data_IF_183638212793
#
_entry.id   IF_183638212793
#
_cell.length_a   1.000
_cell.length_b   1.000
_cell.length_c   1.000
_cell.angle_alpha   90.00
_cell.angle_beta   90.00
_cell.angle_gamma   90.00
#
_symmetry.space_group_name_H-M   'P 1'
#
loop_
_entity.id
_entity.type
_entity.pdbx_description
1 polymer ?
#
# COMPACT_ATOMS: atom_id res chain seq x y z
N UNK A 1 -14.45 -3.36 19.31
CA UNK A 1 -15.96 -3.89 18.71
C UNK A 1 -15.86 -4.39 17.40
N UNK A 2 -16.23 -5.59 17.39
CA UNK A 2 -16.38 -6.60 16.17
C UNK A 2 -16.49 -6.55 15.25
N UNK A 3 -16.46 -6.54 13.95
CA UNK A 3 -16.76 -5.73 12.93
C UNK A 3 -18.25 -6.25 12.53
N UNK A 4 -19.16 -5.81 12.08
CA UNK A 4 -20.54 -6.16 11.63
C UNK A 4 -20.46 -7.06 10.40
N UNK A 5 -20.82 -8.44 10.85
CA UNK A 5 -21.00 -9.37 10.44
C UNK A 5 -22.28 -8.98 9.39
N UNK A 6 -22.04 -8.09 8.20
CA UNK A 6 -23.17 -7.96 7.56
C UNK A 6 -23.78 -9.50 7.26
N UNK A 7 -24.97 -10.39 7.84
CA UNK A 7 -25.74 -11.13 7.26
C UNK A 7 -27.01 -10.77 6.24
N UNK A 8 -26.70 -11.53 4.47
CA UNK A 8 -27.78 -10.64 3.88
C UNK A 8 -28.91 -10.52 4.22
N UNK A 9 -28.93 -9.06 3.97
CA UNK A 9 -30.20 -8.14 4.70
C UNK A 9 -30.31 -7.16 4.07
N UNK A 10 -31.19 -6.76 2.98
CA UNK A 10 -31.67 -5.24 1.98
C UNK A 10 -31.43 -4.40 2.34
N UNK A 11 -30.01 -3.60 2.97
CA UNK A 11 -30.02 -2.58 3.47
C UNK A 11 -29.43 -1.58 2.24
N UNK A 12 -29.84 -0.35 1.68
CA UNK A 12 -29.42 0.12 0.34
C UNK A 12 -27.92 0.84 0.40
N UNK A 13 -27.45 0.47 1.46
CA UNK A 13 -26.11 0.95 1.95
C UNK A 13 -25.06 -0.48 2.36
N UNK A 14 -24.65 -0.76 1.73
CA UNK A 14 -23.28 -1.78 2.01
C UNK A 14 -22.17 -0.76 2.97
N UNK A 15 -21.77 -1.67 4.11
CA UNK A 15 -21.05 -0.74 4.25
C UNK A 15 -19.71 -0.90 3.81
N UNK A 16 -18.92 0.48 3.43
CA UNK A 16 -17.52 0.49 2.85
C UNK A 16 -16.96 1.21 3.82
N UNK A 17 -15.11 0.45 3.53
CA UNK A 17 -14.69 0.96 3.99
C UNK A 17 -13.05 1.59 3.71
N UNK A 18 -12.11 2.34 4.06
CA UNK A 18 -11.12 2.83 3.81
C UNK A 18 -9.74 2.07 4.65
N UNK A 19 -9.73 1.04 4.37
CA UNK A 19 -8.33 0.52 4.95
C UNK A 19 -6.57 1.49 4.79
N UNK A 20 -6.28 1.95 5.66
CA UNK A 20 -5.28 3.18 6.35
C UNK A 20 -3.99 1.89 6.33
N UNK A 21 -3.42 1.34 5.41
CA UNK A 21 -2.00 0.62 5.60
C UNK A 21 -1.00 0.91 6.12
N UNK A 22 -0.49 0.55 6.59
CA UNK A 22 1.34 1.38 7.88
C UNK A 22 1.74 0.36 8.40
N UNK A 23 2.90 0.34 8.71
CA UNK A 23 3.97 1.17 7.80
C UNK A 23 3.98 0.88 6.05
N UNK A 24 4.07 1.88 5.36
CA UNK A 24 4.54 1.73 3.55
C UNK A 24 5.68 1.12 4.00
N UNK A 25 6.16 -0.01 4.00
CA UNK A 25 7.30 -0.93 3.53
C UNK A 25 7.65 -0.76 1.92
N UNK A 26 9.09 -1.38 1.67
CA UNK A 26 9.58 -1.15 0.79
C UNK A 26 8.28 -0.66 -0.61
N UNK A 27 7.50 -1.91 -0.75
CA UNK A 27 6.67 -2.55 -1.90
C UNK A 27 5.41 -2.71 -1.46
N UNK A 28 5.16 -2.69 0.38
CA UNK A 28 3.81 -2.78 0.79
C UNK A 28 3.56 -4.23 0.87
N UNK A 29 4.23 -5.06 0.73
CA UNK A 29 3.90 -6.54 0.58
C UNK A 29 3.25 -6.82 1.78
N UNK A 30 2.69 -6.75 2.95
CA UNK A 30 1.61 -6.84 3.86
C UNK A 30 0.24 -6.44 3.18
N UNK A 31 0.01 -5.33 3.08
CA UNK A 31 -1.43 -4.69 2.24
C UNK A 31 -1.29 -5.90 1.05
N UNK A 32 -0.40 -6.10 -0.20
CA UNK A 32 -0.25 -6.52 -1.22
C UNK A 32 -0.89 -7.67 -1.03
N UNK A 33 -0.33 -8.51 -0.07
CA UNK A 33 -0.16 -10.04 0.54
C UNK A 33 -1.94 -10.15 0.53
N UNK A 34 -2.30 -9.62 1.56
CA UNK A 34 -3.87 -9.82 2.20
C UNK A 34 -5.11 -8.91 1.38
N UNK A 35 -4.78 -8.14 0.65
CA UNK A 35 -5.70 -7.33 -0.39
C UNK A 35 -5.58 -7.66 -1.86
N UNK A 36 -4.57 -7.82 -2.01
CA UNK A 36 -4.13 -8.02 -3.74
C UNK A 36 -4.45 -10.04 -4.19
N UNK A 37 -3.89 -10.62 -3.12
CA UNK A 37 -3.48 -12.27 -3.12
C UNK A 37 -3.94 -12.88 -2.05
N UNK A 38 -5.20 -12.28 -1.29
CA UNK A 38 -5.78 -13.08 -0.23
C UNK A 38 -4.36 -14.07 0.54
N UNK A 39 -3.74 -13.91 0.58
CA UNK A 39 -2.55 -14.71 1.70
C UNK A 39 -2.41 -14.47 2.82
N UNK A 40 -3.63 -13.87 3.83
CA UNK A 40 -3.73 -13.98 4.94
C UNK A 40 -5.53 -14.33 5.22
N UNK A 41 -5.83 -15.42 4.46
CA UNK A 41 -7.27 -15.19 4.17
C UNK A 41 -8.04 -14.75 4.59
N UNK A 42 -8.27 -13.31 4.34
CA UNK A 42 -8.81 -12.14 4.57
C UNK A 42 -10.12 -12.70 4.19
N UNK A 43 -10.44 -12.74 2.99
CA UNK A 43 -11.96 -12.82 1.81
C UNK A 43 -12.38 -14.05 2.48
N UNK A 44 -12.08 -15.20 3.65
CA UNK A 44 -12.54 -16.48 4.05
C UNK A 44 -13.01 -15.36 5.87
N UNK A 45 -11.92 -14.94 6.24
CA UNK A 45 -12.24 -14.06 7.82
C UNK A 45 -13.83 -13.33 7.41
N UNK A 46 -13.36 -12.70 6.44
CA UNK A 46 -14.43 -11.23 5.83
C UNK A 46 -15.35 -11.44 4.53
N UNK A 47 -16.45 -12.85 4.86
CA UNK A 47 -17.19 -12.68 4.11
C UNK A 47 -17.72 -11.95 2.91
N UNK A 48 -17.95 -11.03 1.72
CA UNK A 48 -18.59 -10.68 1.41
C UNK A 48 -17.72 -8.85 0.87
N UNK A 49 -16.72 -8.87 1.96
CA UNK A 49 -15.92 -7.73 2.17
C UNK A 49 -15.27 -7.63 0.82
N UNK A 50 -15.38 -6.86 -0.24
CA UNK A 50 -14.70 -6.38 -1.43
C UNK A 50 -13.66 -5.51 -1.21
N UNK A 51 -12.48 -5.86 -1.12
CA UNK A 51 -11.43 -4.49 -0.74
C UNK A 51 -10.45 -4.83 -2.05
N UNK A 52 -10.51 -3.17 -2.78
CA UNK A 52 -9.22 -3.16 -3.57
C UNK A 52 -7.83 -2.08 -3.23
N UNK A 53 -7.03 -3.03 -3.72
CA UNK A 53 -5.80 -2.13 -2.95
C UNK A 53 -5.30 -1.29 -4.26
N UNK A 54 -5.53 0.33 -3.51
CA UNK A 54 -5.27 1.63 -4.34
C UNK A 54 -3.43 1.45 -4.16
N UNK A 55 -3.15 1.25 -6.06
CA UNK A 55 -1.63 1.71 -5.88
C UNK A 55 -1.02 2.62 -6.59
N UNK A 56 0.03 3.12 -6.79
CA UNK A 56 0.19 4.28 -7.61
C UNK A 56 0.04 4.13 -9.17
N UNK A 57 -0.65 5.36 -9.78
CA UNK A 57 -0.99 5.29 -11.25
C UNK A 57 0.45 4.53 -12.12
N UNK A 58 1.64 5.13 -11.65
CA UNK A 58 2.89 4.21 -12.60
C UNK A 58 3.00 3.04 -12.96
N UNK A 59 2.85 1.91 -12.04
CA UNK A 59 2.03 0.34 -12.23
C UNK A 59 1.16 0.30 -13.37
N UNK A 60 0.37 1.04 -13.32
CA UNK A 60 -0.97 0.71 -14.02
C UNK A 60 -0.95 0.85 -15.34
N UNK A 61 0.16 1.82 -15.51
CA UNK A 61 0.34 2.58 -17.19
C UNK A 61 1.26 2.03 -18.15
N UNK A 62 1.75 0.45 -17.23
CA UNK A 62 3.11 -0.64 -17.95
C UNK A 62 1.46 -1.53 -18.67
N UNK A 63 2.18 -2.11 -19.59
CA UNK A 63 0.88 -2.13 -19.80
C UNK A 63 1.14 -3.46 -19.68
N UNK A 64 2.27 -4.74 -19.75
CA UNK A 64 2.38 -5.88 -18.85
C UNK A 64 1.96 -5.87 -17.43
N UNK A 65 2.45 -4.40 -16.68
CA UNK A 65 2.70 -4.82 -15.38
C UNK A 65 1.06 -4.61 -14.79
N UNK A 66 0.39 -3.45 -15.84
CA UNK A 66 -0.73 -3.22 -15.60
C UNK A 66 -1.98 -4.14 -15.62
N UNK A 67 -1.91 -5.42 -16.29
CA UNK A 67 -2.66 -6.55 -16.42
C UNK A 67 -2.45 -7.41 -15.23
N UNK A 68 -1.24 -7.48 -14.67
CA UNK A 68 -0.92 -7.82 -13.02
C UNK A 68 -1.40 -7.77 -11.97
N UNK A 69 -1.07 -6.42 -11.79
CA UNK A 69 -1.93 -5.06 -10.99
C UNK A 69 -3.34 -5.38 -10.93
N UNK A 70 -3.87 -5.11 -12.47
CA UNK A 70 -5.40 -5.50 -11.93
C UNK A 70 -5.96 -6.75 -12.10
N UNK A 71 -5.25 -8.11 -12.41
CA UNK A 71 -5.79 -9.13 -11.84
C UNK A 71 -5.75 -9.42 -10.25
N UNK A 72 -4.23 -9.21 -9.86
CA UNK A 72 -4.58 -8.77 -8.57
C UNK A 72 -5.22 -7.59 -7.29
N UNK A 73 -6.40 -7.20 -8.22
CA UNK A 73 -7.78 -6.57 -7.63
C UNK A 73 -6.96 -4.84 -7.15
N UNK A 74 -5.95 -4.89 -7.33
CA UNK A 74 -5.31 -3.34 -7.37
C UNK A 74 -6.48 -1.96 -8.15
N UNK A 75 -6.40 -0.80 -8.14
CA UNK A 75 -6.74 0.26 -8.76
C UNK A 75 -5.86 1.63 -8.07
N UNK A 76 -5.93 2.42 -9.13
CA UNK A 76 -5.06 3.88 -9.33
C UNK A 76 -5.54 4.61 -7.49
N UNK A 77 -4.51 4.87 -7.24
CA UNK A 77 -4.84 5.78 -6.15
C UNK A 77 -5.24 7.44 -6.07
N UNK A 78 -5.77 7.75 -7.33
CA UNK A 78 -6.27 8.60 -7.69
C UNK A 78 -7.56 8.69 -6.88
N UNK A 79 -8.19 9.93 -6.85
CA UNK A 79 -9.35 10.61 -5.97
C UNK A 79 -10.89 9.76 -6.68
N UNK A 80 -10.43 9.98 -8.19
CA UNK A 80 -11.94 9.64 -8.91
C UNK A 80 -12.16 7.92 -8.72
N UNK A 81 -10.81 6.71 -8.74
CA UNK A 81 -11.13 5.70 -8.70
C UNK A 81 -11.46 5.26 -7.61
N UNK A 82 -10.85 5.67 -6.27
CA UNK A 82 -11.60 5.65 -4.93
C UNK A 82 -12.58 6.08 -4.72
N UNK A 83 -13.13 6.87 -4.95
CA UNK A 83 -14.72 7.50 -5.32
C UNK A 83 -15.39 6.50 -6.04
N UNK A 84 -15.01 5.93 -6.94
CA UNK A 84 -15.93 5.20 -8.52
C UNK A 84 -16.06 3.81 -7.35
N UNK A 85 -14.75 3.33 -6.61
CA UNK A 85 -14.76 2.13 -6.02
C UNK A 85 -15.54 1.81 -4.71
N UNK A 86 -16.16 3.42 -3.63
CA UNK A 86 -16.58 3.38 -3.03
C UNK A 86 -18.15 3.35 -2.95
N UNK A 87 -18.33 4.16 -4.09
CA UNK A 87 -19.80 4.43 -4.34
C UNK A 87 -20.42 3.25 -5.04
N UNK A 88 -19.74 1.72 -5.34
CA UNK A 88 -20.21 0.54 -5.75
C UNK A 88 -20.00 0.01 -4.65
N UNK A 89 -20.11 -0.08 -3.71
CA UNK A 89 -20.21 -0.80 -2.69
C UNK A 89 -18.55 -1.93 -2.08
N UNK A 90 -17.59 -0.93 -2.81
CA UNK A 90 -16.19 -1.65 -2.65
C UNK A 90 -15.50 -0.98 -1.61
N UNK A 91 -14.85 -1.87 -1.17
CA UNK A 91 -13.80 -0.79 0.44
C UNK A 91 -12.61 -1.22 -0.75
N UNK A 92 -11.64 -0.01 0.16
CA UNK A 92 -10.05 0.44 -0.34
C UNK A 92 -9.54 0.33 0.34
N UNK A 93 -8.24 -0.44 0.19
CA UNK A 93 -7.06 -0.09 1.09
C UNK A 93 -6.03 0.73 0.48
N UNK A 94 -5.05 1.81 1.44
CA UNK A 94 -4.00 2.23 0.73
C UNK A 94 -3.03 2.92 1.50
N UNK A 95 -1.95 2.88 1.04
CA UNK A 95 -0.73 2.93 2.06
C UNK A 95 -0.88 4.84 2.12
N UNK A 96 -1.27 5.60 3.12
CA UNK A 96 -1.19 7.12 3.31
C UNK A 96 0.20 7.82 2.32
N UNK A 97 1.40 7.30 2.96
CA UNK A 97 2.57 8.12 3.36
C UNK A 97 3.42 7.69 1.50
N UNK A 98 3.13 6.62 1.05
CA UNK A 98 3.21 6.46 -0.47
C UNK A 98 4.93 6.47 -0.21
N UNK A 99 5.31 6.88 -1.39
CA UNK A 99 7.11 6.86 -1.74
C UNK A 99 7.85 7.53 -0.68
N UNK A 100 7.02 8.41 -0.21
CA UNK A 100 7.98 9.40 0.25
C UNK A 100 8.17 8.91 1.76
N UNK A 101 7.46 7.45 2.46
CA UNK A 101 7.19 6.82 4.06
C UNK A 101 8.08 6.54 3.30
N UNK A 102 8.10 5.29 2.60
CA UNK A 102 8.76 3.93 2.07
C UNK A 102 10.66 4.81 2.33
N UNK A 103 10.70 5.59 1.18
CA UNK A 103 11.97 6.35 0.99
C UNK A 103 12.66 6.71 2.52
N UNK A 104 11.73 7.35 3.43
CA UNK A 104 12.21 8.00 4.86
C UNK A 104 12.41 6.36 5.61
N UNK A 105 11.58 5.93 5.66
CA UNK A 105 11.94 4.54 6.34
C UNK A 105 13.20 3.58 5.77
N UNK A 106 14.04 4.17 4.85
CA UNK A 106 14.48 2.95 4.01
C UNK A 106 16.02 4.25 4.71
N UNK A 107 16.30 5.12 4.75
CA UNK A 107 17.17 6.84 4.65
C UNK A 107 17.48 6.95 6.61
N UNK A 108 16.35 6.52 7.42
CA UNK A 108 16.07 7.52 8.59
C UNK A 108 16.75 6.12 9.95
N UNK A 109 17.55 6.82 10.61
CA UNK A 109 17.61 6.37 11.56
C UNK A 109 16.53 6.85 12.94
N UNK A 110 15.75 7.91 12.40
CA UNK A 110 14.85 8.39 13.29
C UNK A 110 13.53 7.49 13.60
N UNK A 111 12.92 6.98 14.63
CA UNK A 111 12.09 5.78 14.87
C UNK A 111 10.75 6.56 14.83
N UNK A 112 10.68 7.70 14.23
CA UNK A 112 9.07 8.29 14.22
C UNK A 112 8.60 8.65 13.55
N UNK A 113 9.93 9.13 12.05
CA UNK A 113 9.30 9.75 10.98
C UNK A 113 8.13 9.41 10.09
N UNK A 114 7.82 8.36 10.23
CA UNK A 114 6.58 8.14 9.87
C UNK A 114 5.64 8.35 10.73
N UNK A 115 5.08 8.96 11.80
CA UNK A 115 3.60 8.77 12.65
C UNK A 115 3.71 9.90 11.77
N UNK A 116 5.02 10.86 11.66
CA UNK A 116 4.35 12.50 11.26
C UNK A 116 3.83 12.75 9.78
N UNK A 117 4.72 11.92 8.92
CA UNK A 117 4.02 11.26 7.65
C UNK A 117 2.43 11.40 7.53
N UNK A 118 1.80 10.15 8.46
CA UNK A 118 0.44 10.05 8.22
C UNK A 118 -0.18 11.34 9.06
N UNK A 119 0.49 12.42 9.47
CA UNK A 119 -0.18 13.01 10.21
C UNK A 119 -0.62 13.97 9.25
N UNK A 120 0.37 14.84 8.70
CA UNK A 120 0.25 15.58 7.20
C UNK A 120 -0.73 15.06 6.20
N UNK A 121 -1.48 14.14 6.31
CA UNK A 121 -1.82 13.00 5.09
C UNK A 121 -2.90 13.07 5.23
N UNK A 122 -4.22 13.76 5.80
CA UNK A 122 -5.30 13.72 6.02
C UNK A 122 -6.44 13.33 4.61
N UNK A 123 -5.50 13.30 3.50
CA UNK A 123 -6.35 13.29 2.27
C UNK A 123 -6.99 11.98 2.15
N UNK A 124 -6.83 10.67 2.61
CA UNK A 124 -7.70 9.43 2.44
C UNK A 124 -8.66 9.56 3.93
N UNK A 125 -8.55 10.60 4.90
CA UNK A 125 -9.61 10.43 5.68
C UNK A 125 -10.90 11.58 4.78
N UNK A 126 -10.09 12.50 4.55
CA UNK A 126 -11.55 13.38 4.27
C UNK A 126 -12.07 12.34 2.57
N UNK A 127 -11.35 12.02 1.70
CA UNK A 127 -12.29 10.90 0.62
C UNK A 127 -13.00 10.16 1.93
N UNK A 128 -13.03 9.32 2.79
CA UNK A 128 -13.78 8.43 3.43
C UNK A 128 -15.10 9.43 4.13
N UNK A 129 -15.04 10.39 4.91
CA UNK A 129 -15.81 11.20 4.93
C UNK A 129 -16.67 11.78 3.85
N UNK A 130 -16.37 12.36 2.81
CA UNK A 130 -16.84 12.56 1.91
C UNK A 130 -17.92 11.20 1.17
N UNK A 131 -17.12 9.98 1.72
CA UNK A 131 -17.93 8.63 1.02
C UNK A 131 -18.96 8.36 1.87
N UNK A 132 -18.69 8.71 2.96
CA UNK A 132 -19.59 7.45 4.30
C UNK A 132 -19.14 6.39 5.00
N UNK A 133 -17.62 6.44 4.04
CA UNK A 133 -17.01 5.61 4.59
C UNK A 133 -16.09 5.34 5.84
N UNK A 134 -16.20 4.01 6.78
CA UNK A 134 -15.60 3.59 8.03
C UNK A 134 -13.84 3.76 7.65
N UNK A 135 -13.40 4.84 8.39
CA UNK A 135 -11.64 4.16 8.22
C UNK A 135 -11.32 3.66 9.56
N UNK A 136 -10.24 2.07 8.80
CA UNK A 136 -10.39 1.58 9.64
C UNK A 136 -8.31 1.29 9.30
N UNK A 137 -7.66 1.70 10.45
CA UNK A 137 -6.21 1.79 10.39
C UNK A 137 -5.71 0.15 10.21
N UNK A 138 -4.44 -0.03 9.69
CA UNK A 138 -4.06 -1.52 9.39
C UNK A 138 -2.83 -1.44 9.99
N UNK A 139 -2.34 -2.04 10.29
CA UNK A 139 -0.55 -2.40 11.01
C UNK A 139 0.28 -3.57 10.35
N UNK A 140 1.12 -3.36 9.45
CA UNK A 140 1.97 -4.33 9.46
C UNK A 140 3.84 -4.72 9.50
N UNK A 141 3.97 -5.35 10.34
CA UNK A 141 5.08 -5.79 11.23
C UNK A 141 6.38 -6.59 9.82
N UNK A 142 6.99 -5.45 10.62
CA UNK A 142 8.43 -6.66 9.65
C UNK A 142 8.63 -6.15 8.49
N UNK A 143 7.90 -5.51 7.72
CA UNK A 143 8.10 -4.81 6.39
C UNK A 143 9.00 -4.21 6.04
N UNK A 144 10.23 -3.68 7.08
CA UNK A 144 11.12 -2.80 6.91
C UNK A 144 12.58 -3.34 7.09
N UNK A 145 12.45 -4.61 7.94
CA UNK A 145 13.68 -5.45 8.47
C UNK A 145 13.86 -6.40 7.41
N UNK A 146 12.85 -6.57 6.29
CA UNK A 146 13.23 -7.68 5.05
C UNK A 146 14.38 -7.04 4.08
N UNK A 147 14.31 -5.74 3.87
CA UNK A 147 15.24 -5.41 3.16
C UNK A 147 16.67 -4.71 3.82
N UNK A 148 17.69 -4.48 2.89
CA UNK A 148 18.81 -4.08 3.65
C UNK A 148 19.01 -2.95 2.68
N UNK A 149 19.21 -1.96 3.50
CA UNK A 149 19.80 -0.46 3.24
C UNK A 149 21.08 -0.25 2.11
N UNK A 150 20.25 -0.08 0.57
CA UNK A 150 21.07 0.04 -0.68
C UNK A 150 21.69 1.52 -0.86
N UNK A 151 21.42 2.22 0.12
CA UNK A 151 21.32 3.99 -0.45
C UNK A 151 23.25 3.66 -1.37
N UNK A 152 23.99 3.33 -0.35
CA UNK A 152 25.55 3.22 -1.93
C UNK A 152 24.97 3.05 -3.23
N UNK A 153 23.62 1.95 -3.81
CA UNK A 153 23.44 2.43 -5.28
C UNK A 153 23.10 3.69 -5.37
N UNK A 154 21.79 3.93 -4.86
CA UNK A 154 21.20 5.07 -5.01
C UNK A 154 22.18 6.34 -4.99
N UNK A 155 23.44 6.45 -4.78
CA UNK A 155 24.27 7.81 -4.70
C UNK A 155 25.12 7.39 -6.11
N UNK A 156 25.20 6.63 -6.65
CA UNK A 156 25.35 6.64 -8.08
C UNK A 156 24.76 7.71 -9.37
N UNK A 157 26.05 8.43 -10.11
CA UNK A 157 25.37 9.36 -10.98
C UNK A 157 24.02 8.77 -11.57
N UNK A 158 24.50 7.29 -12.71
CA UNK A 158 23.33 7.27 -13.30
C UNK A 158 22.15 7.07 -12.55
N UNK A 159 22.25 6.03 -11.67
CA UNK A 159 20.87 6.03 -10.79
C UNK A 159 20.55 7.20 -10.31
N UNK A 160 21.17 8.06 -9.90
CA UNK A 160 20.61 9.19 -9.85
C UNK A 160 19.81 10.37 -10.81
N UNK A 161 20.25 10.34 -11.71
CA UNK A 161 19.96 10.67 -13.13
C UNK A 161 18.48 9.67 -13.69
N UNK A 162 18.35 8.78 -13.37
CA UNK A 162 17.64 8.01 -13.42
C UNK A 162 16.07 7.99 -12.64
N UNK A 163 16.48 8.27 -11.31
CA UNK A 163 15.55 8.68 -10.35
C UNK A 163 14.72 10.18 -10.35
N UNK A 164 15.94 10.73 -11.03
CA UNK A 164 15.17 12.47 -10.89
C UNK A 164 14.55 12.38 -12.42
N UNK A 165 14.80 11.16 -13.20
CA UNK A 165 13.68 10.99 -14.99
C UNK A 165 12.50 10.70 -14.15
N UNK A 166 12.29 9.77 -13.83
CA UNK A 166 11.12 8.71 -13.15
C UNK A 166 10.16 9.78 -12.32
N UNK A 167 11.02 10.33 -11.48
CA UNK A 167 10.43 11.52 -10.44
C UNK A 167 9.59 12.42 -11.21
N UNK A 168 10.54 13.09 -12.53
CA UNK A 168 9.56 14.26 -13.34
C UNK A 168 8.51 13.88 -13.76
N UNK A 169 8.44 12.57 -14.27
CA UNK A 169 7.26 11.95 -15.37
C UNK A 169 6.44 11.24 -14.51
N UNK A 170 6.79 11.11 -13.63
CA UNK A 170 5.89 10.07 -12.52
C UNK A 170 5.69 10.99 -10.86
N UNK A 171 6.30 12.03 -10.71
CA UNK A 171 6.35 12.39 -9.23
C UNK A 171 6.72 11.50 -8.50
N UNK A 172 7.27 10.19 -8.26
CA UNK A 172 7.28 9.27 -7.75
C UNK A 172 9.05 9.09 -7.75
N UNK A 173 9.94 8.50 -6.94
CA UNK A 173 11.24 8.14 -6.92
C UNK A 173 11.23 6.40 -6.19
N UNK A 174 11.16 5.44 -7.90
CA UNK A 174 11.83 4.38 -7.56
C UNK A 174 12.53 3.97 -6.49
N UNK A 175 12.45 3.17 -5.17
CA UNK A 175 13.20 2.08 -4.25
C UNK A 175 13.60 1.14 -4.69
N UNK A 176 15.27 0.87 -4.44
CA UNK A 176 15.93 0.02 -4.75
C UNK A 176 15.62 -1.09 -3.12
N UNK A 177 14.94 -2.10 -4.23
CA UNK A 177 15.07 -3.41 -3.12
C UNK A 177 16.31 -3.86 -3.27
N UNK A 178 16.71 -4.08 -2.10
CA UNK A 178 18.61 -5.66 -1.96
C UNK A 178 17.52 -6.45 -1.04
N UNK A 179 16.98 -7.70 -1.70
CA UNK A 179 16.69 -8.94 -1.25
C UNK A 179 18.29 -9.69 -1.43
N UNK A 180 18.28 -10.72 0.01
CA UNK A 180 19.20 -11.71 -0.46
C UNK A 180 19.74 -12.34 -1.43
N UNK A 181 19.35 -12.24 -2.33
CA UNK A 181 19.23 -12.78 -3.92
C UNK A 181 19.63 -11.60 -5.06
N UNK A 182 20.82 -11.89 -5.54
CA UNK A 182 21.22 -10.68 -6.27
C UNK A 182 20.02 -10.72 -8.46
N UNK A 183 19.59 -12.02 -8.58
CA UNK A 183 19.04 -11.90 -9.31
C UNK A 183 17.13 -11.72 -8.99
N UNK A 184 17.25 -11.99 -7.78
CA UNK A 184 15.23 -11.23 -7.67
C UNK A 184 15.81 -10.16 -6.38
N UNK A 185 16.04 -9.03 -6.20
CA UNK A 185 16.00 -8.50 -5.05
C UNK A 185 14.97 -8.49 -4.48
N UNK A 186 13.84 -8.61 -4.93
CA UNK A 186 12.62 -8.34 -4.40
C UNK A 186 11.97 -9.04 -3.57
N UNK A 187 13.22 -10.49 -3.03
CA UNK A 187 12.43 -11.20 -2.00
C UNK A 187 13.05 -11.13 -1.14
N UNK A 188 12.55 -10.50 0.26
CA UNK A 188 12.81 -9.83 1.22
C UNK A 188 13.75 -11.19 2.09
N UNK A 189 14.55 -11.04 3.24
CA UNK A 189 15.12 -11.57 3.78
C UNK A 189 14.19 -12.00 4.73
N UNK A 190 14.39 -13.61 5.41
CA UNK A 190 14.02 -14.00 6.16
C UNK A 190 14.35 -13.93 7.18
N UNK A 191 13.19 -13.18 8.25
CA UNK A 191 12.99 -12.86 9.59
C UNK A 191 12.23 -13.78 10.13
N UNK A 192 12.34 -13.70 11.85
CA UNK A 192 11.65 -14.19 12.35
C UNK A 192 10.98 -12.89 13.34
N UNK A 193 9.94 -13.02 13.28
CA UNK A 193 9.15 -11.87 14.14
C UNK A 193 8.01 -12.25 15.20
N UNK A 194 8.08 -11.82 16.20
CA UNK A 194 8.02 -12.02 17.72
C UNK A 194 6.93 -11.30 17.58
N UNK A 195 5.90 -11.57 17.05
CA UNK A 195 4.15 -11.01 17.50
C UNK A 195 3.55 -11.16 18.46
N UNK A 196 3.58 -10.38 19.53
CA UNK A 196 3.20 -10.24 20.71
C UNK A 196 1.36 -10.25 21.29
#
# INVERSE_FOLDING_TARGET
SPLPTGTHGTTPYAYVYVFGCYPHGMIGLGPSGTFGCDGSDFSSLFPGLRVNLAVLKFPIRLPFARELFLASGCVDASKSSIEWCLRHGRSVALLPGGAKEAMLLCNSMEQNAHVRILADRKGFIRLAVQNRASVVPVFTFGELEGYTDCSWIANTWAVKAFYDGVKKVTGFTPVIACGPHWWYPFIPHRQQQDVV
#
